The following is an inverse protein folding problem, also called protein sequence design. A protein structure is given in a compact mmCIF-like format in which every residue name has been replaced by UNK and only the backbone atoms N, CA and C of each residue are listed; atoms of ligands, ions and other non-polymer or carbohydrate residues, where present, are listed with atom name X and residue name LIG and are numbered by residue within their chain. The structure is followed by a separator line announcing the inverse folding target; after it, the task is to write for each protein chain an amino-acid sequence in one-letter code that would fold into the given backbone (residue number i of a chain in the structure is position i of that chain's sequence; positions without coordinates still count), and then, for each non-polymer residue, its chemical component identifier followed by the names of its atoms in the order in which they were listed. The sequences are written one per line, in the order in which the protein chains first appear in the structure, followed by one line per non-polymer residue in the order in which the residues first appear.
data_IF_848748316220
#
_entry.id   IF_848748316220
#
_cell.length_a   1.000
_cell.length_b   1.000
_cell.length_c   1.000
_cell.angle_alpha   90.00
_cell.angle_beta   90.00
_cell.angle_gamma   90.00
#
_symmetry.space_group_name_H-M   'P 1'
#
loop_
_entity.id
_entity.type
_entity.pdbx_description
1 polymer ?
#
# COMPACT_ATOMS: atom_id res chain seq x y z
N UNK A 1 19.37 -25.48 0.83
CA UNK A 1 17.58 -24.66 1.39
C UNK A 1 17.25 -23.77 -0.02
N UNK A 2 16.37 -24.47 -0.54
CA UNK A 2 15.88 -24.20 -1.51
C UNK A 2 15.02 -22.65 -1.41
N UNK A 3 15.82 -21.43 -1.55
CA UNK A 3 15.34 -19.97 -1.43
C UNK A 3 13.85 -19.71 -1.77
N UNK A 4 13.30 -19.34 -1.35
CA UNK A 4 11.44 -19.07 -1.25
C UNK A 4 11.37 -17.81 -2.93
N UNK A 5 9.97 -18.32 -2.96
CA UNK A 5 9.81 -17.37 -4.66
C UNK A 5 9.83 -15.69 -4.23
N UNK A 6 9.33 -15.37 -2.82
CA UNK A 6 9.25 -14.45 -2.82
C UNK A 6 10.95 -13.49 -2.18
N UNK A 7 11.86 -14.73 -1.55
CA UNK A 7 13.13 -14.24 -1.20
C UNK A 7 14.20 -13.87 -2.35
N UNK A 8 13.63 -14.40 -3.61
CA UNK A 8 14.60 -14.23 -5.00
C UNK A 8 13.89 -12.98 -5.57
N UNK A 9 12.51 -13.07 -5.79
CA UNK A 9 11.94 -11.89 -6.01
C UNK A 9 12.72 -10.31 -5.38
N UNK A 10 12.61 -10.48 -3.87
CA UNK A 10 13.14 -9.49 -3.19
C UNK A 10 14.31 -9.13 -3.63
N UNK A 11 15.66 -10.04 -4.07
CA UNK A 11 16.87 -10.02 -4.48
C UNK A 11 17.03 -9.25 -5.41
N UNK A 12 16.08 -9.64 -6.63
CA UNK A 12 16.15 -9.19 -7.97
C UNK A 12 15.70 -7.12 -7.92
N UNK A 13 14.61 -7.04 -6.72
CA UNK A 13 14.33 -5.73 -6.37
C UNK A 13 15.47 -5.58 -5.77
N UNK A 14 16.31 -5.98 -5.21
CA UNK A 14 17.57 -5.12 -4.64
C UNK A 14 17.21 -4.83 -3.06
N UNK A 15 15.77 -5.53 -2.94
CA UNK A 15 15.25 -5.43 -1.10
C UNK A 15 15.99 -6.23 -0.22
N UNK A 16 16.03 -5.80 1.15
CA UNK A 16 16.82 -6.75 2.41
C UNK A 16 15.71 -7.88 2.75
N UNK A 17 16.73 -8.86 3.26
CA UNK A 17 15.89 -10.22 3.30
C UNK A 17 15.27 -9.94 4.74
N UNK A 18 15.93 -9.10 5.57
CA UNK A 18 15.72 -9.38 6.99
C UNK A 18 15.07 -8.16 7.35
N UNK A 19 14.23 -7.58 6.49
CA UNK A 19 13.43 -6.41 6.65
C UNK A 19 11.80 -6.70 6.63
N UNK A 20 10.84 -6.16 7.05
CA UNK A 20 9.68 -6.08 6.94
C UNK A 20 9.21 -4.84 5.95
N UNK A 21 8.95 -5.38 4.36
CA UNK A 21 8.05 -3.88 3.58
C UNK A 21 7.24 -3.30 3.50
N UNK A 22 6.96 -2.30 3.66
CA UNK A 22 5.36 -1.69 4.00
C UNK A 22 5.97 -0.40 2.66
N UNK A 23 5.02 -0.85 1.77
CA UNK A 23 4.68 -0.46 -0.19
C UNK A 23 3.60 0.50 0.04
N UNK A 24 3.69 1.42 -0.13
CA UNK A 24 3.24 2.78 -0.62
C UNK A 24 3.61 3.29 -2.25
N UNK A 25 2.18 3.51 -2.97
CA UNK A 25 1.87 3.61 -4.50
C UNK A 25 1.11 4.57 -4.38
N UNK A 26 2.02 5.93 -4.34
CA UNK A 26 1.23 7.33 -4.86
C UNK A 26 1.74 8.42 -5.75
N UNK A 27 1.00 9.09 -6.23
CA UNK A 27 1.75 10.42 -6.53
C UNK A 27 1.91 11.27 -5.30
N UNK A 28 3.45 11.85 -5.47
CA UNK A 28 4.55 12.55 -4.42
C UNK A 28 3.09 14.04 -4.43
N UNK A 29 1.95 14.04 -4.45
CA UNK A 29 1.40 15.30 -4.17
C UNK A 29 0.34 15.19 -2.42
N UNK A 30 0.44 16.64 -2.30
CA UNK A 30 0.02 16.91 -0.97
C UNK A 30 -1.41 16.24 -0.16
N UNK A 31 -2.33 15.65 -1.56
CA UNK A 31 -3.95 15.17 -1.09
C UNK A 31 -3.65 14.24 -1.09
N UNK A 32 -2.43 13.16 -1.36
CA UNK A 32 -2.04 11.74 -1.00
C UNK A 32 -1.27 11.39 0.19
N UNK A 33 -1.26 12.72 0.46
CA UNK A 33 -0.39 12.49 2.13
C UNK A 33 0.58 11.87 2.18
N UNK A 34 1.98 11.67 1.16
CA UNK A 34 2.62 11.10 1.00
C UNK A 34 3.87 11.22 1.76
N UNK A 35 4.00 12.48 2.43
CA UNK A 35 4.70 13.11 3.36
C UNK A 35 4.46 12.04 5.08
N UNK A 36 3.14 11.66 5.42
CA UNK A 36 3.43 10.82 6.56
C UNK A 36 3.94 9.60 6.43
N UNK A 37 4.79 9.00 5.63
CA UNK A 37 5.79 7.92 5.34
C UNK A 37 7.09 8.55 6.43
N UNK A 38 7.32 9.64 7.01
CA UNK A 38 8.18 9.57 7.56
C UNK A 38 8.03 9.69 9.01
N UNK A 39 6.68 10.54 9.81
CA UNK A 39 6.35 10.12 11.03
C UNK A 39 6.34 8.06 11.20
N UNK A 40 5.48 7.48 10.31
CA UNK A 40 5.15 6.43 9.78
C UNK A 40 6.73 5.49 10.24
N UNK A 41 8.01 5.93 9.40
CA UNK A 41 9.22 5.40 9.54
C UNK A 41 9.53 5.00 10.77
N UNK A 42 9.44 6.39 11.45
CA UNK A 42 10.63 6.86 12.89
C UNK A 42 9.45 5.96 13.95
N UNK A 43 8.25 5.48 13.58
CA UNK A 43 7.45 4.56 14.54
C UNK A 43 8.01 3.21 14.39
N UNK A 44 7.73 2.76 12.95
CA UNK A 44 7.83 1.81 12.85
C UNK A 44 9.74 0.99 12.86
N UNK A 45 11.08 2.07 13.10
CA UNK A 45 12.11 1.89 12.97
C UNK A 45 12.85 0.67 12.06
N UNK A 46 14.13 0.27 12.52
CA UNK A 46 14.35 -0.15 11.58
C UNK A 46 14.79 -1.53 10.73
N UNK A 47 13.39 -1.98 11.91
CA UNK A 47 13.16 -3.43 11.14
C UNK A 47 12.27 -3.52 10.27
N UNK A 48 11.18 -2.33 9.94
CA UNK A 48 10.82 -2.15 8.59
C UNK A 48 11.60 -1.13 7.34
N UNK A 49 11.29 -1.80 6.00
CA UNK A 49 11.70 -0.69 4.97
C UNK A 49 10.71 -0.06 4.51
N UNK A 50 10.08 1.02 4.37
CA UNK A 50 8.94 1.96 3.79
C UNK A 50 9.80 1.92 2.42
N UNK A 51 9.48 1.28 1.25
CA UNK A 51 9.01 1.85 0.11
C UNK A 51 8.13 2.57 -0.70
N UNK A 52 8.69 3.47 -1.38
CA UNK A 52 7.56 4.39 -2.24
C UNK A 52 7.64 4.43 -3.49
N UNK A 53 6.71 4.39 -4.01
CA UNK A 53 6.62 4.68 -5.88
C UNK A 53 5.80 5.27 -6.40
N UNK A 54 6.19 6.28 -6.88
CA UNK A 54 5.37 7.14 -7.65
C UNK A 54 6.06 8.73 -8.34
N UNK A 55 5.55 9.27 -8.95
CA UNK A 55 5.47 10.28 -10.01
C UNK A 55 5.77 11.42 -8.67
N UNK A 56 6.62 12.39 -8.64
CA UNK A 56 6.73 13.56 -8.07
C UNK A 56 5.91 14.54 -8.83
N UNK A 57 4.86 14.95 -8.48
CA UNK A 57 4.02 16.11 -9.35
C UNK A 57 4.02 17.46 -8.67
N UNK A 58 4.72 17.63 -7.74
CA UNK A 58 4.72 18.94 -7.54
C UNK A 58 6.25 19.14 -6.79
N UNK A 59 6.12 20.45 -7.43
CA UNK A 59 8.05 20.70 -7.00
C UNK A 59 8.18 22.36 -6.00
N UNK A 60 7.26 22.00 -4.66
CA UNK A 60 7.28 23.04 -3.99
C UNK A 60 8.63 23.37 -3.05
N UNK A 61 9.52 23.87 -2.93
CA UNK A 61 10.38 23.91 -2.05
C UNK A 61 10.22 23.44 -0.93
N UNK A 62 9.53 23.56 0.06
CA UNK A 62 9.41 22.53 1.00
C UNK A 62 8.79 21.06 0.80
N UNK A 63 8.34 20.83 -0.39
CA UNK A 63 7.97 19.28 -0.75
C UNK A 63 9.57 18.73 -0.86
N UNK A 64 10.05 19.37 -1.50
CA UNK A 64 11.47 19.10 -2.42
C UNK A 64 12.75 19.21 -1.09
N UNK A 65 12.41 19.99 -0.25
CA UNK A 65 13.83 20.19 1.17
C UNK A 65 12.94 18.69 2.53
N UNK A 66 11.55 18.48 2.09
CA UNK A 66 11.28 17.55 2.60
C UNK A 66 11.96 16.33 2.17
N UNK A 67 11.58 15.66 0.65
CA UNK A 67 11.91 14.96 0.17
C UNK A 67 13.55 14.61 0.68
N UNK A 68 14.80 15.46 0.48
CA UNK A 68 15.94 15.52 0.64
C UNK A 68 16.15 15.23 2.28
N UNK A 69 15.32 16.07 3.04
CA UNK A 69 15.82 14.98 4.53
C UNK A 69 15.50 13.80 4.54
N UNK A 70 14.67 13.02 3.76
CA UNK A 70 14.80 11.38 3.81
C UNK A 70 16.35 11.14 3.36
N UNK A 71 17.12 11.56 3.12
CA UNK A 71 18.21 10.89 3.59
C UNK A 71 18.93 10.50 4.73
N UNK A 72 18.25 11.28 5.81
CA UNK A 72 18.65 11.03 7.32
C UNK A 72 17.90 9.61 7.85
N UNK A 73 16.81 9.22 6.46
CA UNK A 73 15.94 7.69 6.99
C UNK A 73 16.57 6.46 6.21
N UNK A 74 17.13 5.82 7.41
CA UNK A 74 17.63 4.48 6.47
C UNK A 74 16.62 3.47 6.32
N UNK A 75 15.33 3.79 6.77
CA UNK A 75 14.58 2.53 6.47
C UNK A 75 13.32 3.67 5.37
N UNK A 76 13.52 4.25 4.61
CA UNK A 76 12.64 5.07 3.51
C UNK A 76 13.43 5.13 1.47
N UNK A 77 13.16 4.16 1.28
CA UNK A 77 13.31 4.45 -0.15
C UNK A 77 12.18 5.07 -0.96
N UNK A 78 12.63 5.85 -1.70
CA UNK A 78 11.52 6.10 -3.10
C UNK A 78 12.19 6.09 -4.43
N UNK A 79 11.64 4.93 -4.84
CA UNK A 79 11.96 4.50 -6.18
C UNK A 79 11.30 5.32 -7.62
N UNK A 80 10.88 6.36 -7.22
CA UNK A 80 10.26 7.13 -8.23
C UNK A 80 8.86 6.14 -8.77
N UNK A 81 8.68 7.24 -10.21
CA UNK A 81 7.41 6.00 -11.16
C UNK A 81 7.83 5.39 -11.60
N UNK A 82 7.20 4.13 -11.36
CA UNK A 82 7.16 2.60 -12.20
C UNK A 82 6.28 2.80 -13.82
N UNK A 83 6.54 1.60 -14.17
CA UNK A 83 5.67 0.99 -15.13
C UNK A 83 4.80 0.19 -14.12
N UNK A 84 3.53 0.32 -14.56
CA UNK A 84 2.30 -0.65 -13.83
C UNK A 84 2.83 -2.26 -13.52
N UNK A 85 3.42 -3.04 -14.62
CA UNK A 85 4.25 -4.20 -14.72
C UNK A 85 4.98 -4.45 -13.65
N UNK A 86 5.91 -3.56 -13.17
CA UNK A 86 6.83 -3.31 -12.20
C UNK A 86 6.03 -2.79 -10.44
N UNK A 87 5.17 -2.18 -10.52
CA UNK A 87 4.38 -2.08 -9.38
C UNK A 87 4.05 -3.50 -9.06
N UNK A 88 3.20 -4.69 -10.00
CA UNK A 88 3.00 -5.69 -9.47
C UNK A 88 4.25 -6.42 -8.49
N UNK A 89 5.20 -6.20 -9.27
CA UNK A 89 6.13 -7.60 -8.44
C UNK A 89 6.64 -6.74 -7.01
N UNK A 90 6.66 -5.46 -6.72
CA UNK A 90 6.44 -5.46 -5.08
C UNK A 90 5.39 -5.44 -4.31
N UNK A 91 4.08 -5.28 -5.06
CA UNK A 91 2.86 -6.22 -4.17
C UNK A 91 3.27 -7.53 -3.98
N UNK A 92 3.61 -8.37 -5.19
CA UNK A 92 4.02 -9.62 -4.37
C UNK A 92 5.36 -9.53 -3.55
N UNK A 93 6.26 -8.93 -3.01
CA UNK A 93 7.05 -9.28 -2.19
C UNK A 93 6.66 -8.33 -0.80
N UNK A 94 5.53 -7.16 -0.87
CA UNK A 94 5.58 -6.63 0.81
C UNK A 94 4.89 -7.37 1.32
N UNK A 95 5.22 -6.95 2.68
CA UNK A 95 4.59 -7.63 3.62
C UNK A 95 3.16 -6.81 3.93
N UNK A 96 3.33 -5.42 3.88
CA UNK A 96 2.22 -4.50 4.22
C UNK A 96 1.97 -3.45 2.73
N UNK A 97 0.90 -3.16 2.31
CA UNK A 97 0.83 -1.87 1.53
C UNK A 97 -0.36 -0.62 2.63
N UNK A 98 0.39 0.40 2.33
CA UNK A 98 -0.25 1.56 2.99
C UNK A 98 -1.03 2.72 2.17
N UNK A 99 -2.27 3.46 2.78
CA UNK A 99 -2.77 4.12 1.85
C UNK A 99 -2.67 5.28 3.18
N UNK A 100 -2.53 6.59 2.85
CA UNK A 100 -2.83 8.07 3.73
C UNK A 100 -3.40 8.60 3.53
N UNK A 101 -4.24 8.45 2.27
CA UNK A 101 -4.94 9.82 1.45
C UNK A 101 -6.73 9.32 2.40
N UNK A 102 -7.14 10.48 3.11
CA UNK A 102 -8.24 10.93 3.76
C UNK A 102 -9.39 11.08 3.14
N UNK A 103 -9.50 11.30 1.60
CA UNK A 103 -10.23 11.85 0.64
C UNK A 103 -10.09 10.65 -0.24
N UNK A 104 -9.63 9.29 -0.57
CA UNK A 104 -10.00 8.51 -1.21
C UNK A 104 -10.92 8.40 -1.27
N UNK A 105 -11.43 8.51 -3.16
CA UNK A 105 -12.81 8.20 -3.85
C UNK A 105 -12.62 6.71 -3.89
N UNK A 106 -11.75 6.25 -4.42
CA UNK A 106 -12.04 4.69 -4.90
C UNK A 106 -10.75 3.71 -4.40
N UNK A 107 -9.50 4.13 -5.17
CA UNK A 107 -8.23 3.60 -4.26
C UNK A 107 -8.16 2.44 -5.08
N UNK A 108 -7.44 2.28 -6.38
CA UNK A 108 -7.13 1.78 -7.33
C UNK A 108 -5.62 0.48 -6.59
N UNK A 109 -4.89 1.26 -6.26
CA UNK A 109 -3.86 0.63 -5.54
C UNK A 109 -4.37 -0.25 -3.94
N UNK A 110 -5.10 0.20 -3.97
CA UNK A 110 -5.80 -0.87 -2.81
C UNK A 110 -6.67 -2.04 -2.97
N UNK A 111 -6.85 -1.89 -4.34
CA UNK A 111 -7.62 -3.42 -5.11
C UNK A 111 -6.44 -3.70 -5.52
N UNK A 112 -5.58 -3.06 -5.95
CA UNK A 112 -4.46 -3.73 -6.92
C UNK A 112 -3.54 -4.86 -5.48
N UNK A 113 -3.23 -4.08 -4.40
CA UNK A 113 -2.82 -4.94 -3.33
C UNK A 113 -3.32 -5.89 -2.67
N UNK A 114 -4.93 -5.81 -3.12
CA UNK A 114 -5.21 -7.10 -2.34
C UNK A 114 -5.70 -8.55 -3.15
N UNK A 115 -5.63 -7.67 -4.41
CA UNK A 115 -6.07 -9.30 -5.39
C UNK A 115 -4.20 -9.36 -5.57
N UNK A 116 -3.37 -8.73 -4.97
CA UNK A 116 -1.80 -9.94 -4.96
C UNK A 116 -1.80 -10.19 -3.36
N UNK A 117 -3.14 -10.37 -2.58
CA UNK A 117 -3.38 -10.92 -1.40
C UNK A 117 -2.56 -9.97 -0.24
N UNK A 118 -1.95 -9.16 -0.44
CA UNK A 118 -1.20 -8.20 0.37
C UNK A 118 -1.58 -7.67 1.82
N UNK A 119 -1.46 -7.66 2.93
CA UNK A 119 -2.16 -6.92 4.02
C UNK A 119 -2.38 -4.98 3.86
N UNK A 120 -3.53 -4.48 3.43
CA UNK A 120 -3.40 -3.58 3.13
C UNK A 120 -4.09 -3.22 4.72
N UNK A 121 -3.09 -1.74 4.52
CA UNK A 121 -3.48 -0.74 5.85
C UNK A 121 -3.76 0.57 5.65
N UNK A 122 -5.15 1.18 5.46
CA UNK A 122 -5.73 2.11 4.81
C UNK A 122 -6.51 2.85 6.17
N UNK A 123 -5.82 4.60 5.78
CA UNK A 123 -6.91 5.41 6.20
C UNK A 123 -8.30 5.55 6.06
N UNK A 124 -9.29 5.59 6.85
CA UNK A 124 -10.90 5.89 6.86
C UNK A 124 -10.63 6.98 5.70
N UNK A 125 -11.53 6.53 4.59
CA UNK A 125 -11.90 7.37 3.06
C UNK A 125 -12.79 6.40 2.24
N UNK A 126 -14.22 7.50 1.39
CA UNK A 126 -15.15 6.81 0.96
C UNK A 126 -15.14 5.82 0.36
N UNK A 127 -13.48 5.56 -0.37
CA UNK A 127 -13.15 4.43 -1.16
C UNK A 127 -12.53 3.32 -0.04
N UNK A 128 -11.72 3.28 0.32
CA UNK A 128 -10.86 2.60 1.74
C UNK A 128 -12.55 1.68 2.27
N UNK A 129 -13.06 2.29 3.12
CA UNK A 129 -14.48 2.28 3.82
C UNK A 129 -15.28 1.52 3.18
N UNK A 130 -15.68 1.02 1.81
CA UNK A 130 -16.21 0.36 0.80
C UNK A 130 -15.64 -0.85 0.39
N UNK A 131 -14.14 -1.36 -0.22
CA UNK A 131 -13.25 -2.06 -0.28
C UNK A 131 -12.65 -2.98 0.92
N UNK A 132 -12.70 -2.23 1.97
CA UNK A 132 -11.76 -2.94 3.09
C UNK A 132 -13.03 -3.50 4.07
N UNK A 133 -13.19 -4.98 4.39
CA UNK A 133 -13.75 -4.92 5.74
C UNK A 133 -12.97 -5.28 6.63
N UNK A 134 -13.08 -4.24 7.49
CA UNK A 134 -12.25 -4.05 8.45
C UNK A 134 -11.81 -5.45 9.12
N UNK A 135 -10.54 -5.73 9.40
CA UNK A 135 -9.93 -7.03 10.56
C UNK A 135 -10.27 -8.46 9.23
N UNK A 136 -10.60 -7.90 8.62
CA UNK A 136 -10.94 -9.44 7.34
C UNK A 136 -10.30 -9.39 6.11
N UNK A 137 -10.64 -8.34 5.53
CA UNK A 137 -9.84 -8.17 4.07
C UNK A 137 -8.46 -7.01 4.57
N UNK A 138 -8.52 -6.36 4.99
CA UNK A 138 -7.66 -5.44 5.45
C UNK A 138 -7.66 -4.32 6.93
N UNK A 139 -7.50 -3.45 6.91
CA UNK A 139 -7.58 -2.53 8.18
C UNK A 139 -7.61 -0.94 7.57
N UNK A 140 -8.16 -0.65 8.92
CA UNK A 140 -9.30 0.55 8.47
C UNK A 140 -9.04 1.50 9.90
N UNK A 141 -7.76 2.48 9.51
CA UNK A 141 -6.79 3.39 10.44
C UNK A 141 -7.49 4.92 10.52
N UNK A 142 -7.83 6.04 11.99
CA UNK A 142 -8.24 6.96 11.83
C UNK A 142 -6.70 7.77 11.41
N UNK A 143 -5.72 7.05 11.90
CA UNK A 143 -4.20 7.95 11.85
C UNK A 143 -2.84 7.47 11.71
N UNK A 144 -2.01 8.24 11.35
CA UNK A 144 -0.46 7.44 11.36
C UNK A 144 -0.14 6.81 12.21
N UNK A 145 -0.42 6.81 13.66
CA UNK A 145 -0.47 6.55 14.85
C UNK A 145 -0.91 5.18 14.76
N UNK A 146 -2.68 4.61 14.52
CA UNK A 146 -3.16 3.31 14.42
C UNK A 146 -2.48 2.51 13.11
N UNK A 147 -2.28 3.45 12.16
CA UNK A 147 -1.48 2.25 10.88
C UNK A 147 -0.16 1.93 11.55
N UNK A 148 0.42 2.07 12.71
CA UNK A 148 1.61 1.93 12.86
C UNK A 148 1.83 0.79 13.57
N UNK A 149 0.61 1.18 14.62
CA UNK A 149 0.24 -0.08 16.00
C UNK A 149 -0.59 -1.32 14.99
N UNK A 150 -1.08 -1.34 14.09
CA UNK A 150 -1.68 -1.96 13.05
C UNK A 150 -0.68 -2.75 12.79
N UNK A 151 0.55 -2.39 12.17
CA UNK A 151 1.80 -3.08 11.65
C UNK A 151 2.66 -3.57 12.76
N UNK A 152 3.00 -3.18 13.60
CA UNK A 152 4.05 -3.53 14.66
C UNK A 152 3.35 -4.21 15.19
N UNK A 153 1.91 -4.58 15.64
CA UNK A 153 1.17 -5.86 15.63
C UNK A 153 0.90 -6.90 14.92
N UNK A 154 1.62 -7.30 14.02
CA UNK A 154 2.09 -8.17 13.31
C UNK A 154 0.93 -9.28 12.25
N UNK A 155 -0.22 -8.09 12.54
CA UNK A 155 -1.41 -9.03 11.83
C UNK A 155 -1.79 -8.93 10.88
N UNK A 156 -2.49 -9.99 10.02
CA UNK A 156 -2.00 -10.16 8.34
C UNK A 156 -3.97 -10.24 8.34
N UNK A 157 -4.08 -10.47 6.93
CA UNK A 157 -4.83 -10.37 6.35
C UNK A 157 -4.84 -11.99 5.48
N UNK A 158 -6.06 -13.04 5.20
CA UNK A 158 -5.35 -13.91 4.35
C UNK A 158 -6.65 -13.40 3.40
N UNK A 159 -8.09 -12.90 3.37
CA UNK A 159 -9.04 -13.10 2.37
C UNK A 159 -9.19 -11.88 1.54
N UNK A 160 -8.16 -10.99 1.12
CA UNK A 160 -8.15 -10.25 0.53
C UNK A 160 -8.74 -10.14 -0.44
N UNK A 161 -7.71 -11.35 -1.15
CA UNK A 161 -8.11 -11.33 -2.80
C UNK A 161 -9.35 -12.35 -3.37
N UNK A 162 -9.84 -13.01 -2.34
CA UNK A 162 -11.35 -13.13 -2.68
C UNK A 162 -12.38 -12.05 -2.43
N UNK A 163 -12.63 -11.07 -1.47
CA UNK A 163 -13.18 -10.20 -1.80
C UNK A 163 -13.32 -9.64 -3.01
N UNK A 164 -11.28 -9.12 -3.61
CA UNK A 164 -11.72 -8.51 -4.71
C UNK A 164 -12.48 -9.35 -5.83
N UNK A 165 -11.95 -10.76 -6.10
CA UNK A 165 -12.70 -11.55 -7.41
C UNK A 165 -14.42 -11.62 -7.01
N UNK A 166 -14.88 -11.63 -5.76
CA UNK A 166 -16.14 -11.82 -5.46
C UNK A 166 -17.01 -10.50 -5.90
N UNK A 167 -16.27 -9.27 -5.33
CA UNK A 167 -17.25 -7.70 -5.48
C UNK A 167 -16.25 -6.92 -6.63
N UNK A 168 -15.05 -6.80 -6.77
CA UNK A 168 -14.69 -5.85 -7.87
C UNK A 168 -14.44 -6.20 -8.51
N UNK A 169 -14.56 -7.37 -9.51
CA UNK A 169 -14.05 -7.93 -10.97
C UNK A 169 -15.20 -7.25 -12.27
N UNK A 170 -14.80 -7.22 -13.51
CA UNK A 170 -15.53 -6.64 -13.94
C UNK A 170 -16.59 -7.55 -14.68
N UNK A 171 -16.52 -9.05 -14.26
CA UNK A 171 -17.17 -10.07 -14.14
C UNK A 171 -18.25 -9.85 -13.12
N UNK A 172 -18.20 -9.69 -11.91
CA UNK A 172 -18.91 -9.66 -11.04
C UNK A 172 -19.66 -8.08 -10.64
N UNK A 173 -19.17 -6.99 -11.65
CA UNK A 173 -19.80 -5.87 -12.00
C UNK A 173 -21.28 -6.09 -13.21
N UNK A 174 -20.88 -6.49 -13.94
CA UNK A 174 -21.56 -6.71 -15.12
C UNK A 174 -22.65 -7.49 -14.84
N UNK A 175 -22.26 -8.94 -13.86
CA UNK A 175 -23.18 -9.80 -13.25
C UNK A 175 -24.25 -8.92 -12.14
N UNK A 176 -23.95 -8.27 -11.45
CA UNK A 176 -24.91 -7.15 -10.55
C UNK A 176 -25.34 -6.19 -11.52
N UNK A 177 -25.37 -6.11 -12.50
CA UNK A 177 -25.59 -5.13 -13.49
C UNK A 177 -26.92 -5.62 -14.05
N UNK A 178 -26.51 -6.62 -14.74
CA UNK A 178 -27.38 -7.65 -15.16
C UNK A 178 -29.01 -8.23 -14.51
N UNK A 179 -28.60 -8.67 -13.34
CA UNK A 179 -29.56 -8.68 -12.34
C UNK A 179 -30.21 -7.86 -11.96
N UNK A 180 -29.73 -6.32 -11.93
CA UNK A 180 -30.28 -5.01 -11.50
C UNK A 180 -31.29 -4.92 -12.63
N UNK A 181 -31.21 -4.56 -14.06
CA UNK A 181 -32.19 -4.30 -15.17
C UNK A 181 -33.08 -5.91 -15.94
N UNK A 182 -32.94 -6.65 -14.78
CA UNK A 182 -33.86 -7.83 -15.12
C UNK A 182 -35.11 -8.12 -14.11
N UNK A 183 -34.97 -6.83 -13.30
CA UNK A 183 -36.05 -6.51 -11.98
C UNK A 183 -36.34 -5.13 -11.95
#
# INVERSE_FOLDING_TARGET
LATSSKERQRAELKLPKDKSIVFLVCALRPDKHPMDIFPLAERLGDKYLLVHAGALWMQTEEYMAKLKSSEKYSNILFIGKLPNEKIHAYYEVADYVINFNPNEIFGMAILEAMYHNVTIVARHAPGPDCIIENGRSGFLCNSVEEIAQTILSGKKVQNARKRIIEYFTWESTAKKFLDYIQH
#
